data_IF_501485978159
#
_entry.id   IF_501485978159
#
_cell.length_a   1.000
_cell.length_b   1.000
_cell.length_c   1.000
_cell.angle_alpha   90.00
_cell.angle_beta   90.00
_cell.angle_gamma   90.00
#
_symmetry.space_group_name_H-M   'P 1'
#
loop_
_entity.id
_entity.type
_entity.pdbx_description
1 polymer ?
#
# COMPACT_ATOMS: atom_id res chain seq x y z
N UNK A 1 7.34 6.32 -14.71
CA UNK A 1 6.45 5.20 -14.14
C UNK A 1 6.47 3.94 -14.47
N UNK A 2 6.49 3.61 -15.81
CA UNK A 2 6.80 2.26 -16.31
C UNK A 2 8.48 1.88 -15.28
N UNK A 3 9.36 2.59 -14.91
CA UNK A 3 10.13 1.79 -14.69
C UNK A 3 10.67 1.89 -12.82
N UNK A 4 9.64 2.45 -12.29
CA UNK A 4 9.43 2.58 -11.17
C UNK A 4 8.38 1.28 -10.70
N UNK A 5 7.68 1.28 -11.92
CA UNK A 5 6.55 -0.48 -11.70
C UNK A 5 7.29 -1.38 -12.01
N UNK A 6 7.97 -1.49 -13.03
CA UNK A 6 8.87 -2.53 -13.00
C UNK A 6 10.33 -3.01 -11.80
N UNK A 7 10.38 -1.86 -11.19
CA UNK A 7 11.95 -1.87 -10.42
C UNK A 7 10.68 -2.73 -8.99
N UNK A 8 9.67 -1.73 -8.51
CA UNK A 8 8.66 -2.48 -7.82
C UNK A 8 8.00 -3.86 -7.75
N UNK A 9 8.03 -3.86 -9.23
CA UNK A 9 7.42 -5.64 -9.52
C UNK A 9 8.85 -6.73 -9.46
N UNK A 10 9.41 -5.97 -9.88
CA UNK A 10 10.88 -7.05 -9.72
C UNK A 10 11.21 -7.29 -8.11
N UNK A 11 11.67 -6.50 -7.76
CA UNK A 11 12.16 -6.82 -6.40
C UNK A 11 11.07 -7.74 -5.63
N UNK A 12 9.77 -7.26 -5.43
CA UNK A 12 8.71 -8.01 -5.04
C UNK A 12 8.67 -9.21 -5.31
N UNK A 13 8.98 -9.79 -7.03
CA UNK A 13 9.25 -11.27 -7.05
C UNK A 13 10.46 -11.45 -6.69
N UNK A 14 11.39 -11.42 -6.44
CA UNK A 14 13.22 -11.63 -5.73
C UNK A 14 12.86 -11.85 -4.19
N UNK A 15 11.89 -11.05 -3.39
CA UNK A 15 11.44 -11.18 -2.08
C UNK A 15 10.78 -12.95 -2.00
N UNK A 16 9.49 -12.82 -2.96
CA UNK A 16 8.88 -13.75 -2.89
C UNK A 16 10.08 -15.61 -3.43
N UNK A 17 10.95 -15.18 -3.97
CA UNK A 17 12.06 -16.15 -4.29
C UNK A 17 12.50 -16.62 -3.11
N UNK A 18 13.09 -15.66 -2.16
CA UNK A 18 13.66 -16.15 -1.06
C UNK A 18 13.20 -15.97 0.37
N UNK A 19 11.68 -16.54 0.20
CA UNK A 19 11.01 -16.75 1.59
C UNK A 19 11.39 -17.71 2.25
N UNK A 20 11.71 -18.90 2.01
CA UNK A 20 12.45 -19.63 2.62
C UNK A 20 13.14 -19.11 3.84
N UNK A 21 12.59 -18.66 4.74
CA UNK A 21 12.84 -18.44 6.42
C UNK A 21 14.11 -18.45 6.94
N UNK A 22 14.66 -17.37 7.75
CA UNK A 22 15.61 -17.08 8.47
C UNK A 22 16.33 -16.29 7.56
N UNK A 23 16.81 -15.67 6.24
CA UNK A 23 17.40 -14.95 5.79
C UNK A 23 17.50 -14.09 6.27
N UNK A 24 18.60 -13.04 6.89
CA UNK A 24 19.13 -11.61 6.86
C UNK A 24 18.67 -10.75 5.87
N UNK A 25 19.22 -11.68 4.17
CA UNK A 25 19.14 -11.07 2.85
C UNK A 25 17.14 -11.00 2.97
N UNK A 26 16.20 -11.42 3.06
CA UNK A 26 15.27 -11.32 2.96
C UNK A 26 14.88 -10.14 3.70
N UNK A 27 15.16 -9.93 5.30
CA UNK A 27 15.07 -8.38 5.93
C UNK A 27 15.45 -7.58 5.35
N UNK A 28 16.99 -7.64 4.89
CA UNK A 28 17.77 -6.70 4.16
C UNK A 28 17.11 -6.33 3.40
N UNK A 29 16.46 -6.82 2.16
CA UNK A 29 15.97 -6.56 1.03
C UNK A 29 14.53 -5.44 0.94
N UNK A 30 13.81 -6.50 2.30
CA UNK A 30 12.16 -5.80 2.39
C UNK A 30 12.27 -4.42 2.91
N UNK A 31 13.57 -4.33 3.76
CA UNK A 31 13.72 -2.77 4.44
C UNK A 31 14.37 -1.87 3.12
N UNK A 32 14.89 -2.13 2.10
CA UNK A 32 15.93 -1.77 1.23
C UNK A 32 14.46 -0.98 0.37
N UNK A 33 13.65 -2.06 0.00
CA UNK A 33 11.90 -2.00 -0.91
C UNK A 33 11.54 -0.94 -0.38
N UNK A 34 10.72 -1.05 1.01
CA UNK A 34 10.30 -0.03 1.73
C UNK A 34 11.25 1.13 2.13
N UNK A 35 12.32 1.35 1.91
CA UNK A 35 13.18 2.83 2.01
C UNK A 35 13.11 3.48 0.36
N UNK A 36 13.07 2.56 -0.54
CA UNK A 36 13.19 2.66 -1.77
C UNK A 36 11.52 3.66 -2.22
N UNK A 37 10.34 2.98 -1.69
CA UNK A 37 9.67 3.63 -1.72
C UNK A 37 9.33 4.41 -1.32
N UNK A 38 9.48 5.01 0.09
CA UNK A 38 9.10 5.81 1.04
C UNK A 38 10.35 7.12 0.51
N UNK A 39 10.96 6.66 -0.29
CA UNK A 39 12.24 7.88 -1.23
C UNK A 39 11.74 8.07 -2.42
N UNK A 40 10.54 7.96 -2.93
CA UNK A 40 10.01 8.08 -4.42
C UNK A 40 9.16 9.67 -4.19
N UNK A 41 9.19 9.83 -5.42
CA UNK A 41 8.58 11.36 -5.26
C UNK A 41 7.33 11.19 -4.71
N UNK A 42 6.68 12.46 -4.18
CA UNK A 42 5.64 12.56 -4.17
C UNK A 42 4.71 12.64 -5.13
N UNK A 43 4.69 13.52 -5.94
CA UNK A 43 3.97 13.49 -7.28
C UNK A 43 4.17 12.37 -8.24
N UNK A 44 3.94 11.55 -7.79
CA UNK A 44 4.04 9.87 -8.43
C UNK A 44 2.21 9.80 -8.79
N UNK A 45 2.35 9.05 -10.43
CA UNK A 45 0.85 8.87 -10.10
C UNK A 45 0.61 7.48 -9.78
N UNK A 46 0.06 7.75 -8.18
CA UNK A 46 -0.30 6.83 -7.43
C UNK A 46 -1.36 6.16 -7.83
N UNK A 47 -2.67 6.56 -8.79
CA UNK A 47 -3.39 5.44 -9.28
C UNK A 47 -3.09 4.10 -10.44
N UNK A 48 -2.22 5.08 -10.98
CA UNK A 48 -1.57 4.40 -12.04
C UNK A 48 -1.02 3.06 -11.54
N UNK A 49 -0.22 3.41 -10.75
CA UNK A 49 0.57 2.43 -9.30
C UNK A 49 -0.75 1.16 -9.08
N UNK A 50 -1.84 1.63 -8.17
CA UNK A 50 -3.12 0.63 -8.14
C UNK A 50 -3.38 -0.18 -8.65
N UNK A 51 -3.62 0.53 -10.15
CA UNK A 51 -4.17 0.09 -10.88
C UNK A 51 -3.27 -1.31 -11.76
N UNK A 52 -1.89 -1.14 -11.27
CA UNK A 52 -0.99 -2.47 -11.97
C UNK A 52 -0.58 -3.45 -11.06
N UNK A 53 -0.69 -2.52 -9.48
CA UNK A 53 -0.39 -3.77 -8.38
C UNK A 53 -0.93 -4.74 -7.78
N UNK A 54 -0.53 -5.88 -7.78
CA UNK A 54 -1.50 -6.84 -6.97
C UNK A 54 -1.27 -7.11 -5.68
N UNK A 55 -2.31 -6.70 -4.64
CA UNK A 55 -2.39 -6.50 -3.50
C UNK A 55 -1.42 -7.91 -2.65
N UNK A 56 -1.73 -9.01 -2.93
CA UNK A 56 -1.26 -10.18 -2.46
C UNK A 56 0.64 -10.23 -2.67
N UNK A 57 0.64 -9.90 -4.05
CA UNK A 57 1.99 -9.89 -4.87
C UNK A 57 2.94 -9.14 -3.98
N UNK A 58 2.57 -7.64 -4.60
CA UNK A 58 3.39 -6.55 -4.27
C UNK A 58 2.42 -5.89 -3.10
N UNK A 59 2.36 -7.14 -1.45
CA UNK A 59 1.83 -6.28 -0.30
C UNK A 59 2.53 -5.24 -0.20
N UNK A 60 3.70 -4.64 -0.11
CA UNK A 60 4.27 -3.59 0.25
C UNK A 60 4.28 -2.31 -0.02
N UNK A 61 4.51 -2.59 -1.70
CA UNK A 61 4.71 -1.27 -2.40
C UNK A 61 3.12 -0.91 -2.70
N UNK A 62 2.56 -1.89 -2.83
CA UNK A 62 0.55 -1.84 -2.47
C UNK A 62 0.61 -0.79 -1.24
N UNK A 63 0.26 -1.38 0.17
CA UNK A 63 0.35 -0.49 0.90
C UNK A 63 0.75 0.64 0.94
N UNK A 64 2.17 0.79 0.56
CA UNK A 64 2.68 2.26 0.88
C UNK A 64 2.34 3.43 -0.41
N UNK A 65 1.85 2.56 -1.55
CA UNK A 65 1.23 3.68 -2.79
C UNK A 65 0.04 3.66 -2.00
N UNK A 66 -0.80 3.39 -1.74
CA UNK A 66 -2.29 3.36 -1.15
C UNK A 66 -2.55 4.23 -0.56
N UNK A 67 -1.68 4.50 0.67
CA UNK A 67 -1.21 5.36 1.89
C UNK A 67 -0.69 6.85 0.91
N UNK A 68 0.25 6.56 0.08
CA UNK A 68 0.72 8.10 -0.55
C UNK A 68 -0.23 8.66 -1.33
N UNK A 69 -1.46 7.55 -2.24
CA UNK A 69 -2.53 7.94 -2.71
C UNK A 69 -3.23 8.49 -1.61
N UNK A 70 -4.34 8.19 -0.41
CA UNK A 70 -4.89 8.72 0.56
C UNK A 70 -4.24 9.83 0.76
N UNK A 71 -3.25 10.60 0.99
CA UNK A 71 -2.57 11.58 1.57
C UNK A 71 -2.74 12.26 0.74
N UNK A 72 -2.85 12.23 -0.70
CA UNK A 72 -2.55 13.26 -1.52
C UNK A 72 -4.43 13.36 -1.49
N UNK A 73 -5.30 12.52 -1.82
CA UNK A 73 -6.68 13.23 -1.67
C UNK A 73 -6.95 13.63 -0.10
N UNK A 74 -6.41 13.59 0.37
CA UNK A 74 -6.63 14.56 2.07
C UNK A 74 -6.06 16.02 1.64
N UNK A 75 -4.85 15.80 1.16
CA UNK A 75 -3.92 17.30 0.70
C UNK A 75 -5.17 18.44 -0.19
N UNK A 76 -5.50 17.43 -1.40
CA UNK A 76 -6.54 18.33 -2.20
C UNK A 76 -7.77 18.81 -1.89
N UNK A 77 -8.37 17.45 -1.18
CA UNK A 77 -9.93 17.84 -0.51
C UNK A 77 -9.78 18.82 0.44
N UNK A 78 -8.65 18.69 1.57
CA UNK A 78 -8.43 19.31 2.55
C UNK A 78 -9.36 18.55 3.88
N UNK A 79 -9.59 17.30 3.03
CA UNK A 79 -10.87 16.53 4.31
C UNK A 79 -9.51 15.79 4.91
N UNK A 80 -10.07 15.60 6.72
CA UNK A 80 -9.62 14.42 6.69
C UNK A 80 -9.89 12.99 6.57
N UNK A 81 -10.95 13.13 6.00
CA UNK A 81 -11.61 11.59 5.44
C UNK A 81 -12.15 11.59 4.05
N UNK A 82 -11.17 11.65 2.89
CA UNK A 82 -11.86 11.59 1.79
C UNK A 82 -12.88 11.01 1.16
N UNK A 83 -14.03 11.37 0.54
CA UNK A 83 -14.97 10.66 -0.12
C UNK A 83 -14.71 9.30 -0.64
N UNK A 84 -13.91 9.23 -1.37
CA UNK A 84 -13.19 7.86 -2.37
C UNK A 84 -13.16 6.93 -1.44
N UNK A 85 -12.53 6.94 -0.08
CA UNK A 85 -12.23 5.77 1.22
C UNK A 85 -13.89 5.56 1.82
N UNK A 86 -15.39 5.90 1.47
CA UNK A 86 -15.84 5.80 1.89
C UNK A 86 -16.71 4.73 1.10
N UNK A 87 -17.27 3.78 2.25
CA UNK A 87 -17.99 2.55 1.67
C UNK A 87 -19.09 3.29 0.21
N UNK A 88 -18.82 2.17 -1.10
CA UNK A 88 -19.78 2.65 -1.95
C UNK A 88 -18.62 2.93 -3.24
N UNK A 89 -17.54 3.40 -3.15
CA UNK A 89 -16.51 4.19 -3.61
C UNK A 89 -15.57 3.08 -4.09
N UNK A 90 -14.86 3.42 -5.00
CA UNK A 90 -13.41 2.18 -6.02
C UNK A 90 -12.35 2.31 -4.74
N UNK A 91 -12.14 3.10 -4.19
CA UNK A 91 -10.87 3.49 -3.43
C UNK A 91 -11.38 2.30 -2.01
N UNK A 92 -12.48 2.53 -1.56
CA UNK A 92 -12.71 1.60 -0.42
C UNK A 92 -13.06 -0.09 -1.09
N UNK A 93 -13.28 -0.23 -2.20
CA UNK A 93 -13.04 -1.72 -2.81
C UNK A 93 -11.47 -2.37 -2.84
N UNK A 94 -10.83 -0.89 -3.26
CA UNK A 94 -9.30 -1.69 -3.47
C UNK A 94 -8.74 -1.57 -1.70
N UNK A 95 -9.14 -0.84 -0.97
CA UNK A 95 -8.89 -1.32 0.54
C UNK A 95 -9.30 -2.40 0.90
N UNK A 96 -10.70 -2.58 1.17
CA UNK A 96 -11.22 -3.55 1.20
C UNK A 96 -10.47 -5.03 0.79
N UNK A 97 -9.93 -4.81 -0.37
CA UNK A 97 -9.26 -6.31 -1.28
C UNK A 97 -8.08 -6.26 -0.60
N UNK A 98 -7.32 -5.14 -0.15
CA UNK A 98 -6.09 -5.43 0.10
C UNK A 98 -5.98 -5.68 1.51
N UNK A 99 -7.08 -5.69 2.38
CA UNK A 99 -6.72 -5.86 3.74
C UNK A 99 -7.45 -7.30 3.60
N UNK A 100 -8.09 -8.41 2.90
CA UNK A 100 -8.09 -9.51 2.67
C UNK A 100 -7.05 -9.96 2.09
N UNK A 101 -6.06 -10.17 1.61
CA UNK A 101 -5.20 -10.42 0.81
C UNK A 101 -4.09 -10.39 0.52
N UNK A 102 -3.68 -9.32 1.76
CA UNK A 102 -2.03 -8.79 2.02
C UNK A 102 -1.23 -10.16 2.33
N UNK A 103 0.14 -10.25 2.42
CA UNK A 103 0.85 -10.78 2.92
C UNK A 103 1.34 -10.64 4.46
N UNK A 104 0.83 -11.28 5.46
CA UNK A 104 0.70 -10.91 6.66
C UNK A 104 2.34 -10.94 7.11
N UNK A 105 3.14 -11.24 6.50
CA UNK A 105 4.48 -11.66 6.80
C UNK A 105 5.69 -10.03 6.23
N UNK A 106 5.30 -9.86 5.20
CA UNK A 106 5.64 -8.48 4.17
C UNK A 106 4.53 -7.52 5.09
N UNK A 107 3.77 -7.46 5.41
CA UNK A 107 2.89 -5.58 6.05
C UNK A 107 3.75 -5.63 7.19
N UNK A 108 4.56 -6.71 8.13
CA UNK A 108 5.04 -6.32 9.54
C UNK A 108 6.29 -5.60 9.39
N UNK A 109 7.08 -5.41 7.99
CA UNK A 109 7.97 -4.32 7.41
C UNK A 109 7.26 -2.62 7.56
N UNK A 110 6.04 -2.29 7.38
CA UNK A 110 5.24 -1.49 6.84
C UNK A 110 4.42 -1.21 8.02
N UNK A 111 4.30 -1.94 9.47
CA UNK A 111 3.59 -1.84 10.18
C UNK A 111 2.90 -0.34 10.92
N UNK A 112 3.33 0.67 10.18
CA UNK A 112 2.84 1.87 11.10
C UNK A 112 1.80 2.14 9.69
N UNK A 113 2.08 2.12 8.85
CA UNK A 113 1.23 2.44 7.55
C UNK A 113 0.30 1.61 6.90
N UNK A 114 0.74 0.28 7.94
CA UNK A 114 -0.92 -1.09 7.93
C UNK A 114 -1.58 -0.44 8.88
N UNK A 115 -1.32 0.38 10.20
CA UNK A 115 -2.52 0.51 11.13
C UNK A 115 -2.83 1.97 10.70
N UNK A 116 -2.20 2.74 10.03
CA UNK A 116 -3.00 3.63 9.86
C UNK A 116 -4.13 3.95 8.64
N UNK A 117 -3.96 2.74 7.89
CA UNK A 117 -4.92 2.38 7.03
C UNK A 117 -6.17 1.59 7.57
N UNK A 118 -5.95 1.10 8.61
CA UNK A 118 -7.32 0.03 9.55
C UNK A 118 -7.94 1.21 10.20
N UNK A 119 -7.34 1.93 10.86
CA UNK A 119 -8.13 3.45 11.38
C UNK A 119 -9.08 4.26 10.83
N UNK A 120 -8.00 4.46 9.40
CA UNK A 120 -8.62 5.35 8.42
C UNK A 120 -10.17 4.63 8.02
N UNK A 121 -9.67 3.52 7.65
CA UNK A 121 -10.93 1.98 6.99
C UNK A 121 -12.36 2.09 7.75
N UNK A 122 -11.80 1.95 9.34
CA UNK A 122 -12.91 2.16 10.32
C UNK A 122 -13.44 2.68 10.31
N UNK A 123 -12.83 4.14 10.40
CA UNK A 123 -13.53 5.38 10.15
C UNK A 123 -14.71 5.67 9.07
N UNK A 124 -14.09 5.29 7.89
CA UNK A 124 -14.48 5.51 6.47
C UNK A 124 -16.52 4.58 6.95
N UNK A 125 -16.06 3.50 7.22
CA UNK A 125 -17.48 2.41 8.04
C UNK A 125 -18.39 2.85 8.95
N UNK A 126 -17.50 3.61 9.83
CA UNK A 126 -18.66 4.61 10.41
C UNK A 126 -19.51 5.10 10.42
N UNK A 127 -19.13 6.31 9.19
CA UNK A 127 -19.72 7.48 8.88
C UNK A 127 -20.86 6.70 8.15
N UNK A 128 -20.87 5.31 7.45
CA UNK A 128 -22.61 4.93 6.79
C UNK A 128 -23.44 4.21 7.55
N UNK A 129 -22.99 3.98 8.97
CA UNK A 129 -23.51 2.91 9.61
C UNK A 129 -24.76 4.14 10.50
N UNK A 130 -24.19 5.11 10.53
CA UNK A 130 -25.27 6.02 11.21
C UNK A 130 -26.72 6.59 10.24
#
# INVERSE_FOLDING_TARGET
MAEILSRITSASSELHAVNNTHDERYDSQTRDLVAYIKNCDKDLDTQYLLDNLHPAQHTLPYLLILNLHIDNLQRRTKEGLPDEIKPGNDLWVKVAYFLKHFDPIQVRYAGHEWRHLIELFGQAAEVTAK
#
